data_IF_436778341465
#
_entry.id   IF_436778341465
#
_cell.length_a   1.000
_cell.length_b   1.000
_cell.length_c   1.000
_cell.angle_alpha   90.00
_cell.angle_beta   90.00
_cell.angle_gamma   90.00
#
_symmetry.space_group_name_H-M   'P 1'
#
loop_
_entity.id
_entity.type
_entity.pdbx_description
1 polymer ?
#
# COMPACT_ATOMS: atom_id res chain seq x y z
N UNK A 1 8.70 10.97 -39.32
CA UNK A 1 8.04 11.33 -37.37
C UNK A 1 6.78 10.17 -37.51
N UNK A 2 7.06 9.39 -36.40
CA UNK A 2 6.28 8.60 -35.39
C UNK A 2 4.98 9.50 -35.33
N UNK A 3 3.72 9.08 -35.53
CA UNK A 3 2.29 9.46 -35.22
C UNK A 3 1.71 8.98 -33.94
N UNK A 4 2.60 8.00 -33.65
CA UNK A 4 2.28 7.48 -31.99
C UNK A 4 3.15 8.03 -30.95
N UNK A 5 2.63 8.39 -29.89
CA UNK A 5 2.67 8.50 -28.55
C UNK A 5 3.16 7.77 -27.98
N UNK A 6 4.37 7.82 -27.53
CA UNK A 6 5.09 6.85 -26.23
C UNK A 6 5.14 7.12 -24.54
N UNK A 7 4.17 6.64 -23.93
CA UNK A 7 4.06 6.62 -22.65
C UNK A 7 4.75 5.73 -22.17
N UNK A 8 5.61 5.67 -21.00
CA UNK A 8 6.12 4.38 -20.07
C UNK A 8 5.57 4.45 -18.92
N UNK A 9 4.88 3.67 -18.29
CA UNK A 9 4.56 3.60 -16.78
C UNK A 9 5.82 3.10 -16.13
N UNK A 10 5.92 3.47 -15.35
CA UNK A 10 7.75 2.84 -14.15
C UNK A 10 7.44 2.34 -13.24
N UNK A 11 5.96 2.48 -13.41
CA UNK A 11 4.99 1.99 -11.79
C UNK A 11 6.25 2.76 -10.72
N UNK A 12 7.42 1.91 -10.17
CA UNK A 12 8.07 2.76 -9.27
C UNK A 12 9.44 3.23 -9.42
N UNK A 13 10.07 3.65 -8.67
CA UNK A 13 11.54 4.24 -9.11
C UNK A 13 12.44 3.41 -8.57
N UNK A 14 12.55 2.22 -9.53
CA UNK A 14 13.02 0.95 -8.70
C UNK A 14 15.14 1.19 -8.39
N UNK A 15 15.74 2.10 -9.17
CA UNK A 15 16.94 2.39 -9.07
C UNK A 15 16.50 3.03 -7.64
N UNK A 16 15.85 3.64 -7.11
CA UNK A 16 15.96 4.00 -5.37
C UNK A 16 15.37 2.48 -4.56
N UNK A 17 14.72 1.64 -4.59
CA UNK A 17 14.58 1.05 -4.37
C UNK A 17 15.82 -0.32 -4.27
N UNK A 18 16.31 -0.29 -5.34
CA UNK A 18 17.67 -0.85 -5.18
C UNK A 18 19.02 -0.51 -4.32
N UNK A 19 18.97 0.99 -3.87
CA UNK A 19 19.81 1.89 -3.41
C UNK A 19 19.21 1.10 -2.09
N UNK A 20 18.09 1.04 -1.53
CA UNK A 20 17.64 1.28 -0.31
C UNK A 20 18.32 -0.26 -0.07
N UNK A 21 17.61 -1.37 -0.30
CA UNK A 21 18.22 -2.46 -0.59
C UNK A 21 19.60 -3.01 -0.26
N UNK A 22 20.25 -1.86 -0.62
CA UNK A 22 21.76 -1.75 -0.42
C UNK A 22 22.28 -1.26 1.08
N UNK A 23 21.46 -0.57 1.62
CA UNK A 23 21.33 -0.23 3.17
C UNK A 23 21.44 -1.49 3.98
N UNK A 24 20.32 -2.45 3.56
CA UNK A 24 20.21 -3.55 4.59
C UNK A 24 20.89 -4.49 4.02
N UNK A 25 21.54 -4.60 2.93
CA UNK A 25 22.95 -5.69 3.38
C UNK A 25 24.27 -5.55 3.32
N UNK A 26 25.23 -6.50 3.43
CA UNK A 26 26.48 -6.64 3.73
C UNK A 26 27.27 -6.71 2.62
N UNK A 27 28.30 -6.43 3.12
CA UNK A 27 29.49 -6.27 2.07
C UNK A 27 29.44 -7.75 1.10
N UNK A 28 29.60 -8.38 0.07
CA UNK A 28 30.03 -7.86 -0.82
C UNK A 28 28.32 -7.17 -1.98
N UNK A 29 27.13 -7.57 -1.18
CA UNK A 29 25.93 -7.84 -2.06
C UNK A 29 25.25 -6.20 -1.79
N UNK A 30 25.83 -5.43 -0.28
CA UNK A 30 25.64 -3.53 -0.69
C UNK A 30 26.10 -2.96 -1.66
N UNK A 31 27.32 -3.70 -1.97
CA UNK A 31 28.22 -2.95 -3.46
C UNK A 31 27.51 -3.20 -4.25
N UNK A 32 27.36 -4.60 -4.73
CA UNK A 32 26.47 -4.98 -5.96
C UNK A 32 25.22 -4.28 -6.07
N UNK A 33 24.40 -4.26 -4.39
CA UNK A 33 23.11 -3.42 -5.38
C UNK A 33 23.09 -2.08 -5.22
N UNK A 34 24.48 -1.42 -4.58
CA UNK A 34 24.68 0.13 -5.36
C UNK A 34 24.92 0.33 -6.64
N UNK A 35 25.84 -0.64 -7.30
CA UNK A 35 26.18 -0.55 -9.02
C UNK A 35 24.57 -1.17 -9.36
N UNK A 36 23.97 -1.34 -9.21
CA UNK A 36 22.66 -2.37 -9.76
C UNK A 36 21.60 -1.27 -10.11
N UNK A 37 21.52 -0.05 -8.42
CA UNK A 37 21.03 1.19 -8.62
C UNK A 37 21.27 2.15 -9.64
N UNK A 38 22.92 2.54 -9.16
CA UNK A 38 23.13 3.27 -10.50
C UNK A 38 23.02 3.41 -12.68
N UNK A 39 23.40 1.92 -11.90
CA UNK A 39 22.99 1.41 -13.95
C UNK A 39 21.76 1.55 -14.11
N UNK A 40 20.61 1.22 -13.41
CA UNK A 40 19.02 1.20 -13.29
C UNK A 40 19.01 2.60 -13.77
N UNK A 41 19.43 3.64 -12.73
CA UNK A 41 19.14 5.10 -12.79
C UNK A 41 19.30 5.18 -14.57
N UNK A 42 20.62 5.33 -14.81
CA UNK A 42 21.11 5.48 -15.92
C UNK A 42 19.82 5.23 -16.88
N UNK A 43 19.26 3.78 -17.00
CA UNK A 43 18.12 3.12 -18.08
C UNK A 43 16.69 4.27 -17.44
N UNK A 44 16.13 4.28 -16.43
CA UNK A 44 14.99 4.92 -16.28
C UNK A 44 15.24 6.27 -17.11
N UNK A 45 16.78 7.09 -16.73
CA UNK A 45 16.52 7.91 -17.38
C UNK A 45 16.86 8.31 -18.81
N UNK A 46 17.72 7.33 -19.61
CA UNK A 46 17.50 7.22 -21.06
C UNK A 46 15.90 7.30 -21.04
N UNK A 47 15.20 6.05 -20.94
CA UNK A 47 13.93 6.03 -21.04
C UNK A 47 13.23 7.49 -21.13
N UNK A 48 13.25 7.78 -20.23
CA UNK A 48 12.41 8.73 -19.48
C UNK A 48 12.86 10.30 -20.40
N UNK A 49 13.65 10.10 -20.73
CA UNK A 49 14.54 11.14 -22.01
C UNK A 49 13.88 11.02 -23.77
N UNK A 50 13.59 9.87 -23.88
CA UNK A 50 13.11 9.14 -25.25
C UNK A 50 11.84 9.18 -25.32
N UNK A 51 11.07 9.21 -24.44
CA UNK A 51 9.80 8.77 -24.45
C UNK A 51 8.91 10.51 -24.10
N UNK A 52 7.85 10.46 -24.62
CA UNK A 52 7.00 11.33 -24.82
C UNK A 52 6.59 11.97 -23.42
N UNK A 53 5.94 11.04 -22.63
CA UNK A 53 5.82 10.36 -20.81
C UNK A 53 6.11 9.75 -20.49
N UNK A 54 6.24 10.20 -19.06
CA UNK A 54 6.54 8.87 -17.84
C UNK A 54 5.67 8.92 -16.83
N UNK A 55 4.97 8.01 -16.27
CA UNK A 55 4.06 7.69 -15.18
C UNK A 55 4.92 7.15 -13.93
N UNK A 56 4.39 7.45 -12.88
CA UNK A 56 4.39 6.82 -12.05
C UNK A 56 3.63 6.87 -11.18
N UNK A 57 3.35 5.53 -10.17
CA UNK A 57 2.19 5.18 -9.39
C UNK A 57 1.85 6.19 -7.89
N UNK A 58 2.74 6.96 -7.99
CA UNK A 58 1.79 7.90 -6.64
C UNK A 58 2.90 9.23 -7.23
N UNK A 59 2.09 10.77 -6.69
CA UNK A 59 3.08 12.07 -7.07
C UNK A 59 4.00 11.70 -5.98
N UNK A 60 4.25 11.35 -5.03
CA UNK A 60 5.64 10.84 -4.24
C UNK A 60 6.86 10.35 -5.22
N UNK A 61 6.59 9.04 -5.80
CA UNK A 61 7.67 8.67 -6.75
C UNK A 61 8.03 9.48 -8.13
N UNK A 62 6.76 10.52 -8.37
CA UNK A 62 7.10 11.03 -9.82
C UNK A 62 8.08 12.71 -9.07
N UNK A 63 7.65 13.16 -8.00
CA UNK A 63 8.56 13.84 -7.68
C UNK A 63 9.77 13.30 -7.08
N UNK A 64 10.44 12.44 -6.58
CA UNK A 64 11.18 11.56 -6.22
C UNK A 64 12.17 11.60 -7.59
N UNK A 65 11.65 10.89 -8.61
CA UNK A 65 12.06 11.04 -10.12
C UNK A 65 12.62 12.11 -10.09
N UNK A 66 11.75 13.28 -10.40
CA UNK A 66 11.94 14.53 -11.05
C UNK A 66 12.64 15.05 -10.23
N UNK A 67 13.69 14.64 -9.34
CA UNK A 67 14.59 15.44 -8.37
C UNK A 67 15.78 14.67 -8.84
N UNK A 68 15.55 13.45 -9.19
CA UNK A 68 17.00 12.09 -9.73
C UNK A 68 17.39 12.91 -11.07
N UNK A 69 16.05 13.01 -12.05
CA UNK A 69 15.87 13.08 -13.76
C UNK A 69 15.72 13.99 -13.80
N UNK A 70 15.69 15.68 -13.16
CA UNK A 70 15.78 16.86 -13.54
C UNK A 70 15.35 17.20 -15.35
N UNK A 71 15.71 16.79 -16.20
CA UNK A 71 15.56 16.86 -17.65
C UNK A 71 14.48 16.29 -17.81
N UNK A 72 14.08 15.30 -17.48
CA UNK A 72 12.71 14.70 -17.60
C UNK A 72 11.56 15.40 -16.81
N UNK A 73 12.04 16.18 -15.69
CA UNK A 73 10.73 16.60 -15.08
C UNK A 73 9.28 17.02 -15.72
N UNK A 74 9.91 17.92 -16.94
CA UNK A 74 8.54 18.29 -17.64
C UNK A 74 7.96 17.26 -18.78
N UNK A 75 7.87 15.92 -18.58
CA UNK A 75 6.94 15.08 -19.02
C UNK A 75 7.09 13.90 -17.85
N UNK A 76 7.37 14.10 -16.70
CA UNK A 76 6.92 13.11 -15.68
C UNK A 76 5.83 13.31 -14.98
N UNK A 77 5.13 12.47 -15.12
CA UNK A 77 3.54 12.55 -14.42
C UNK A 77 3.64 11.28 -13.16
N UNK A 78 2.09 11.39 -12.38
CA UNK A 78 1.72 10.23 -12.00
C UNK A 78 0.62 9.63 -12.10
N UNK A 79 0.38 8.66 -12.05
CA UNK A 79 -0.96 8.15 -11.99
C UNK A 79 -1.62 7.05 -10.62
N UNK A 80 -2.04 7.03 -9.88
CA UNK A 80 -2.51 6.62 -8.81
C UNK A 80 -3.20 5.23 -8.83
N UNK A 81 -2.13 4.55 -8.29
CA UNK A 81 -2.61 3.03 -8.31
C UNK A 81 -3.87 2.38 -8.32
N UNK A 82 -4.41 2.03 -9.04
CA UNK A 82 -5.88 1.84 -8.71
C UNK A 82 -6.55 0.02 -7.77
N UNK A 83 -7.27 0.25 -7.21
CA UNK A 83 -8.33 -0.55 -7.22
C UNK A 83 -9.81 -1.25 -7.76
N UNK A 84 -9.96 -2.18 -7.65
CA UNK A 84 -10.93 -2.72 -7.99
C UNK A 84 -12.16 -2.65 -7.00
N UNK A 85 -12.68 -1.76 -7.33
CA UNK A 85 -13.86 -1.76 -6.03
C UNK A 85 -15.35 -2.46 -6.35
N UNK A 86 -15.42 -2.97 -7.02
CA UNK A 86 -16.89 -3.69 -7.73
C UNK A 86 -16.43 -4.92 -6.93
N UNK A 87 -14.92 -5.82 -7.64
CA UNK A 87 -14.44 -6.21 -7.59
C UNK A 87 -14.70 -6.94 -5.66
N UNK A 88 -13.38 -5.69 -5.12
CA UNK A 88 -13.38 -5.88 -3.08
C UNK A 88 -14.27 -4.98 -2.93
N UNK A 89 -16.14 -5.37 -2.62
CA UNK A 89 -17.26 -5.03 -2.10
C UNK A 89 -17.24 -5.92 -1.26
N UNK A 90 -17.98 -5.79 -0.09
CA UNK A 90 -18.40 -6.11 1.16
C UNK A 90 -20.02 -6.38 1.04
N UNK A 91 -20.25 -5.73 -0.18
CA UNK A 91 -21.80 -6.00 -0.34
C UNK A 91 -22.27 -7.44 -0.92
N UNK A 92 -21.27 -8.32 -1.20
CA UNK A 92 -21.21 -9.63 -1.59
C UNK A 92 -21.20 -10.85 -0.57
N UNK A 93 -21.70 -11.78 -0.53
CA UNK A 93 -22.11 -13.05 0.26
C UNK A 93 -20.75 -13.91 0.44
N UNK A 94 -19.80 -13.66 0.81
CA UNK A 94 -18.36 -14.68 1.49
C UNK A 94 -18.85 -15.03 2.66
N UNK A 95 -18.11 -16.74 2.05
CA UNK A 95 -18.05 -17.91 3.01
C UNK A 95 -17.37 -17.44 4.24
N UNK A 96 -17.73 -17.70 5.57
CA UNK A 96 -16.74 -17.32 7.08
C UNK A 96 -15.18 -17.99 6.90
N UNK A 97 -14.31 -17.79 6.35
CA UNK A 97 -13.16 -18.76 6.84
C UNK A 97 -12.67 -19.13 7.86
N UNK A 98 -13.18 -18.38 9.09
CA UNK A 98 -12.82 -18.37 10.50
C UNK A 98 -13.55 -18.84 11.33
N UNK A 99 -13.22 -19.36 12.55
CA UNK A 99 -14.29 -19.73 13.54
C UNK A 99 -14.52 -18.49 14.15
N UNK A 100 -16.03 -18.67 14.51
CA UNK A 100 -16.77 -17.31 15.36
C UNK A 100 -16.95 -17.40 16.81
N UNK A 101 -15.26 -17.65 17.51
CA UNK A 101 -15.64 -17.40 18.66
C UNK A 101 -13.96 -16.33 18.59
N UNK A 102 -13.22 -16.25 17.75
CA UNK A 102 -11.81 -15.37 17.49
C UNK A 102 -12.12 -14.22 17.37
N UNK A 103 -10.83 -13.55 17.43
CA UNK A 103 -10.77 -11.90 17.10
C UNK A 103 -9.87 -12.08 15.90
N UNK A 104 -10.01 -11.91 14.27
CA UNK A 104 -9.32 -12.29 13.60
C UNK A 104 -8.56 -10.75 12.83
N UNK A 105 -7.54 -11.11 12.79
CA UNK A 105 -6.16 -9.80 12.38
C UNK A 105 -6.11 -10.40 10.86
N UNK A 106 -6.00 -9.97 9.88
CA UNK A 106 -5.58 -10.51 8.35
C UNK A 106 -4.09 -9.56 8.01
N UNK A 107 -3.81 -10.13 7.29
CA UNK A 107 -2.61 -9.36 6.37
C UNK A 107 -2.41 -10.17 5.36
N UNK A 108 -2.77 -9.40 3.97
CA UNK A 108 -2.54 -10.21 2.40
C UNK A 108 -1.36 -9.97 1.57
N UNK A 109 -0.87 -10.68 0.69
CA UNK A 109 0.08 -10.90 -0.33
C UNK A 109 0.83 -11.96 -0.50
N UNK A 110 1.71 -11.58 -1.18
CA UNK A 110 2.68 -12.30 -2.03
C UNK A 110 4.16 -12.93 -0.64
N UNK A 111 3.71 -14.13 0.05
CA UNK A 111 4.87 -14.15 1.42
C UNK A 111 5.93 -15.19 0.79
N UNK A 112 6.95 -14.71 -0.10
CA UNK A 112 8.11 -14.56 -1.14
C UNK A 112 8.81 -13.30 -1.03
N UNK A 113 8.17 -12.25 -1.06
CA UNK A 113 8.72 -10.78 -0.93
C UNK A 113 8.80 -10.71 0.09
N UNK A 114 10.00 -10.42 -0.16
CA UNK A 114 10.83 -10.04 1.34
C UNK A 114 9.51 -8.68 2.66
N UNK A 115 9.56 -7.82 1.90
CA UNK A 115 9.11 -6.88 2.79
C UNK A 115 7.98 -7.22 3.09
N UNK A 116 7.23 -8.50 2.52
CA UNK A 116 5.54 -8.88 3.25
C UNK A 116 6.46 -9.91 4.51
N UNK A 117 7.23 -10.63 3.82
CA UNK A 117 8.14 -11.82 4.85
C UNK A 117 8.50 -11.18 6.26
N UNK A 118 9.23 -9.69 6.09
CA UNK A 118 9.73 -9.58 6.94
C UNK A 118 8.58 -8.52 7.90
N UNK A 119 7.63 -7.58 7.38
CA UNK A 119 6.11 -7.00 8.09
C UNK A 119 5.56 -8.43 8.77
N UNK A 120 4.81 -9.83 8.51
CA UNK A 120 4.65 -10.40 8.99
C UNK A 120 5.26 -11.00 10.26
N UNK A 121 6.81 -11.77 10.01
CA UNK A 121 7.25 -11.73 11.11
C UNK A 121 7.38 -10.89 12.37
N UNK A 122 7.70 -9.32 12.22
CA UNK A 122 7.95 -8.74 13.09
C UNK A 122 6.36 -8.59 13.81
N UNK A 123 5.49 -8.44 12.90
CA UNK A 123 3.67 -8.33 13.86
C UNK A 123 3.82 -9.45 14.54
N UNK A 124 4.31 -11.05 14.16
CA UNK A 124 3.80 -12.08 14.30
C UNK A 124 4.64 -12.03 16.16
N UNK A 125 5.68 -11.56 16.14
CA UNK A 125 6.91 -12.15 16.97
C UNK A 125 6.59 -10.90 17.82
N UNK A 126 6.48 -9.47 17.54
CA UNK A 126 6.24 -8.36 18.22
C UNK A 126 4.96 -7.81 19.08
N UNK A 127 4.37 -7.50 18.34
CA UNK A 127 3.22 -7.30 18.25
C UNK A 127 1.89 -8.29 18.53
N UNK A 128 1.80 -9.35 18.32
CA UNK A 128 0.53 -10.53 18.77
C UNK A 128 0.88 -10.74 19.91
N UNK A 129 2.01 -10.89 20.64
CA UNK A 129 2.22 -11.01 21.62
C UNK A 129 1.88 -10.07 22.95
N UNK A 130 1.66 -8.88 22.38
CA UNK A 130 0.87 -7.70 22.86
C UNK A 130 -0.61 -7.71 23.02
N UNK A 131 -1.26 -7.86 22.02
CA UNK A 131 -2.09 -7.70 21.80
C UNK A 131 -3.11 -9.30 22.15
N UNK A 132 -2.62 -10.28 22.31
CA UNK A 132 -2.87 -11.74 23.02
C UNK A 132 -3.01 -11.12 24.09
N UNK A 133 -1.90 -10.34 25.17
CA UNK A 133 -1.99 -10.41 26.38
C UNK A 133 -3.25 -9.92 27.02
N UNK A 134 -3.79 -8.71 25.99
CA UNK A 134 -4.84 -7.91 26.40
C UNK A 134 -6.20 -8.86 25.78
N UNK A 135 -6.38 -9.27 24.57
CA UNK A 135 -7.34 -10.21 23.64
C UNK A 135 -6.94 -11.04 23.12
N UNK A 136 -6.46 -11.86 24.39
CA UNK A 136 -6.08 -13.69 24.33
C UNK A 136 -6.73 -14.43 22.98
N UNK A 137 -8.03 -14.24 22.69
CA UNK A 137 -8.76 -14.88 21.65
C UNK A 137 -8.29 -14.31 20.25
N UNK A 138 -7.39 -13.00 20.04
CA UNK A 138 -7.05 -12.73 19.17
C UNK A 138 -6.29 -13.09 18.15
N UNK A 139 -6.14 -13.59 16.76
CA UNK A 139 -5.39 -14.69 15.82
C UNK A 139 -5.12 -13.38 14.67
N UNK A 140 -3.78 -13.67 14.32
CA UNK A 140 -3.17 -13.32 13.10
C UNK A 140 -2.79 -14.34 12.04
N UNK A 141 -4.20 -13.74 10.92
CA UNK A 141 -4.46 -14.66 9.87
C UNK A 141 -3.60 -14.43 8.68
N UNK A 142 -2.07 -14.82 8.34
CA UNK A 142 -1.27 -14.88 6.92
C UNK A 142 -1.67 -14.84 5.44
N UNK A 143 -2.50 -14.24 4.90
CA UNK A 143 -3.20 -15.09 3.70
C UNK A 143 -1.84 -14.63 2.64
N UNK A 144 -2.01 -15.86 1.82
CA UNK A 144 -0.64 -15.29 0.97
C UNK A 144 -0.24 -16.47 0.23
N UNK A 145 0.16 -16.63 -1.16
CA UNK A 145 0.95 -17.54 -1.92
C UNK A 145 1.99 -17.50 -1.43
N UNK A 146 2.99 -18.54 -2.02
CA UNK A 146 4.60 -18.28 -1.98
C UNK A 146 4.91 -18.37 -0.49
N UNK A 147 4.85 -19.06 0.27
CA UNK A 147 5.07 -18.99 1.95
C UNK A 147 6.59 -19.25 1.81
N UNK A 148 7.50 -18.70 2.43
CA UNK A 148 8.76 -18.64 2.57
C UNK A 148 8.47 -19.32 3.98
N UNK A 149 10.02 -20.91 3.96
CA UNK A 149 9.93 -21.57 5.15
C UNK A 149 10.10 -20.66 6.34
N UNK A 150 10.42 -19.57 6.41
CA UNK A 150 10.47 -18.58 7.24
C UNK A 150 8.94 -18.16 7.90
N UNK A 151 8.10 -17.88 6.62
CA UNK A 151 6.98 -17.60 7.12
C UNK A 151 6.01 -18.56 7.31
N UNK A 152 6.74 -20.08 6.86
CA UNK A 152 5.58 -21.23 7.41
C UNK A 152 5.56 -21.20 9.15
N UNK A 153 7.13 -21.00 9.55
CA UNK A 153 7.05 -21.01 10.85
C UNK A 153 6.66 -20.36 12.00
N UNK A 154 6.31 -19.07 11.23
CA UNK A 154 5.11 -18.57 12.05
C UNK A 154 3.99 -19.15 13.16
N UNK A 155 3.37 -19.87 11.92
CA UNK A 155 2.57 -20.67 12.08
C UNK A 155 2.46 -21.69 13.91
N UNK A 156 3.88 -21.76 14.33
CA UNK A 156 4.31 -22.43 15.49
C UNK A 156 3.90 -21.24 16.19
N UNK A 157 3.74 -19.80 16.32
CA UNK A 157 3.68 -18.90 17.55
C UNK A 157 2.04 -19.05 18.07
N UNK A 158 1.45 -19.33 19.04
CA UNK A 158 0.03 -18.88 19.54
C UNK A 158 -0.54 -17.90 18.89
N UNK A 159 -1.58 -18.02 18.32
CA UNK A 159 -2.35 -17.56 17.42
C UNK A 159 -1.92 -16.71 16.20
N UNK A 160 -1.47 -17.59 15.69
CA UNK A 160 -0.86 -17.33 14.32
C UNK A 160 -1.20 -18.47 12.99
N UNK A 161 -1.52 -17.88 12.12
CA UNK A 161 -2.14 -18.94 11.24
C UNK A 161 -1.53 -18.41 9.90
N UNK A 162 -1.12 -19.06 8.97
CA UNK A 162 -0.57 -19.13 7.40
C UNK A 162 -1.17 -20.40 6.55
N UNK A 163 -2.20 -19.35 5.74
CA UNK A 163 -2.91 -20.12 5.40
C UNK A 163 -2.72 -20.81 3.62
N UNK A 164 -1.14 -20.07 3.13
CA UNK A 164 -0.89 -20.73 1.86
C UNK A 164 -1.78 -19.40 1.15
N UNK A 165 -1.59 -20.73 -0.63
CA UNK A 165 -2.21 -19.82 -1.60
C UNK A 165 -3.64 -19.94 -1.37
N UNK A 166 -4.85 -18.76 -1.43
CA UNK A 166 -6.54 -19.11 -1.81
C UNK A 166 -6.67 -18.62 -2.74
N UNK A 167 -7.53 -19.21 -3.14
CA UNK A 167 -8.11 -19.16 -4.48
C UNK A 167 -9.07 -17.58 -4.04
N UNK A 168 -9.03 -16.89 -3.22
CA UNK A 168 -10.12 -15.78 -3.05
C UNK A 168 -9.42 -15.55 -1.69
N UNK A 169 -9.24 -13.72 -1.93
CA UNK A 169 -8.89 -13.36 -0.77
C UNK A 169 -9.91 -12.36 0.26
N UNK A 170 -10.85 -12.44 -0.42
CA UNK A 170 -11.96 -11.36 -0.36
C UNK A 170 -12.68 -11.97 1.06
N UNK A 171 -12.70 -13.20 1.17
CA UNK A 171 -13.52 -13.91 2.47
C UNK A 171 -12.82 -13.50 3.80
N UNK A 172 -11.24 -13.57 3.24
CA UNK A 172 -10.49 -13.45 4.55
C UNK A 172 -10.96 -12.03 5.02
N UNK A 173 -10.76 -11.21 3.96
CA UNK A 173 -10.68 -9.87 4.42
C UNK A 173 -11.95 -9.34 4.55
N UNK A 174 -13.26 -9.78 4.09
CA UNK A 174 -14.59 -9.59 4.44
C UNK A 174 -15.17 -10.15 6.04
N UNK A 175 -14.32 -10.85 6.76
CA UNK A 175 -14.64 -11.51 7.77
C UNK A 175 -14.13 -10.98 9.15
N UNK A 176 -12.94 -10.80 8.41
CA UNK A 176 -11.68 -10.25 9.76
C UNK A 176 -12.27 -8.82 10.43
N UNK A 177 -11.66 -8.59 11.94
CA UNK A 177 -11.87 -7.60 12.37
C UNK A 177 -11.45 -6.77 11.49
N UNK A 178 -9.79 -6.43 11.96
CA UNK A 178 -9.01 -5.52 10.92
C UNK A 178 -7.92 -5.94 10.82
N UNK A 179 -7.97 -5.38 9.42
CA UNK A 179 -6.43 -5.75 8.60
C UNK A 179 -5.00 -4.83 8.84
N UNK A 180 -4.14 -5.69 8.56
CA UNK A 180 -2.83 -4.35 8.85
C UNK A 180 -1.92 -4.78 8.02
N UNK A 181 -1.25 -3.51 7.69
CA UNK A 181 -0.16 -3.48 6.62
C UNK A 181 1.37 -2.93 7.48
N UNK A 182 2.12 -3.70 8.11
CA UNK A 182 3.17 -3.19 9.04
C UNK A 182 4.40 -3.45 8.19
N UNK A 183 4.40 -2.76 6.57
CA UNK A 183 5.16 -2.73 6.25
C UNK A 183 6.17 -1.94 6.53
N UNK A 184 7.97 -2.21 6.85
CA UNK A 184 8.83 -1.11 7.69
C UNK A 184 9.42 -0.61 6.22
N UNK A 185 9.45 -1.01 5.54
CA UNK A 185 10.07 -1.04 4.13
C UNK A 185 9.09 -1.14 2.45
N UNK A 186 8.51 -0.20 2.60
CA UNK A 186 7.65 0.34 0.97
C UNK A 186 7.43 1.23 0.03
N UNK A 187 7.19 0.88 -1.08
CA UNK A 187 7.42 2.18 -1.84
C UNK A 187 5.96 2.04 -2.47
N UNK A 188 5.77 3.61 -3.25
CA UNK A 188 4.30 3.08 -3.59
C UNK A 188 3.47 3.21 -2.85
N UNK A 189 1.71 3.01 -4.05
CA UNK A 189 0.51 2.86 -3.00
C UNK A 189 0.70 1.64 -2.51
N UNK A 190 0.40 1.15 -1.44
CA UNK A 190 0.16 -0.38 -1.17
C UNK A 190 -1.12 -1.05 -1.83
N UNK A 191 -1.21 -1.72 -2.55
CA UNK A 191 -2.71 -2.38 -3.04
C UNK A 191 -3.77 -3.00 -1.64
N UNK A 192 -3.15 -3.77 -1.05
CA UNK A 192 -3.79 -3.97 0.61
C UNK A 192 -4.11 -3.43 0.97
N UNK A 193 -3.64 -2.64 1.80
CA UNK A 193 -4.54 -1.05 1.83
C UNK A 193 -5.89 -0.40 1.65
N UNK A 194 -5.67 -0.37 -0.06
CA UNK A 194 -6.72 0.10 -0.99
C UNK A 194 -7.85 -0.65 -0.72
N UNK A 195 -7.10 -2.10 -0.92
CA UNK A 195 -8.08 -3.23 -1.07
C UNK A 195 -9.03 -4.10 0.36
N UNK A 196 -8.27 -3.70 1.52
CA UNK A 196 -8.96 -3.75 2.79
C UNK A 196 -9.67 -2.45 3.01
N UNK A 197 -9.68 -1.36 2.43
CA UNK A 197 -10.54 -0.21 2.75
C UNK A 197 -11.84 -0.38 1.74
N UNK A 198 -11.30 -0.92 0.43
CA UNK A 198 -12.51 -0.91 -0.39
C UNK A 198 -13.30 -2.22 0.00
N UNK A 199 -12.54 -3.61 1.01
CA UNK A 199 -13.86 -4.17 1.92
C UNK A 199 -14.12 -3.54 2.68
N UNK A 200 -14.54 -2.05 3.06
CA UNK A 200 -14.97 -1.80 4.29
C UNK A 200 -14.39 -2.37 5.80
N UNK A 201 -13.23 -2.44 5.49
CA UNK A 201 -12.09 -2.90 6.64
C UNK A 201 -11.11 -1.77 7.31
N UNK A 202 -11.60 -1.40 8.48
CA UNK A 202 -10.33 -0.58 9.42
C UNK A 202 -9.34 -1.46 9.24
N UNK A 203 -8.16 -0.46 9.31
CA UNK A 203 -6.64 -0.61 8.47
C UNK A 203 -5.54 0.05 10.15
N UNK A 204 -4.47 -1.30 10.41
CA UNK A 204 -3.40 -0.67 11.36
C UNK A 204 -1.99 -0.59 10.01
N UNK A 205 -1.98 -0.04 10.38
CA UNK A 205 -0.84 0.65 8.66
C UNK A 205 0.58 1.31 9.29
N UNK A 206 1.53 0.93 8.91
CA UNK A 206 3.29 1.55 8.95
C UNK A 206 2.93 3.15 8.12
N UNK A 207 3.54 3.89 8.66
CA UNK A 207 4.21 5.35 7.53
C UNK A 207 4.38 5.10 6.23
N UNK A 208 4.95 3.84 5.85
CA UNK A 208 5.79 3.42 5.01
C UNK A 208 4.52 3.12 4.20
N UNK A 209 3.92 2.42 4.74
CA UNK A 209 2.43 1.46 4.00
C UNK A 209 1.16 2.26 3.46
N UNK A 210 1.54 3.27 3.81
CA UNK A 210 0.21 4.73 3.68
C UNK A 210 0.95 5.45 3.01
N UNK A 211 2.57 5.52 2.49
CA UNK A 211 2.96 6.81 1.54
C UNK A 211 2.24 7.04 0.08
N UNK A 212 2.04 7.67 -0.06
CA UNK A 212 1.18 8.11 -0.99
C UNK A 212 -0.89 7.94 -1.27
N UNK A 213 -0.83 7.44 0.37
CA UNK A 213 -2.44 7.49 1.15
C UNK A 213 -2.82 9.02 1.35
N UNK A 214 -3.23 9.85 0.70
CA UNK A 214 -3.69 11.11 1.42
C UNK A 214 -5.22 10.55 1.94
N UNK A 215 -5.62 10.08 3.10
CA UNK A 215 -6.67 10.16 3.74
C UNK A 215 -6.80 10.14 5.23
N UNK A 216 -7.55 11.27 5.40
CA UNK A 216 -7.82 12.55 6.97
C UNK A 216 -8.79 11.64 7.82
N UNK A 217 -9.35 10.35 7.42
CA UNK A 217 -9.95 9.75 8.83
C UNK A 217 -9.35 8.62 9.49
N UNK A 218 -8.48 9.36 10.88
CA UNK A 218 -7.74 8.62 11.27
C UNK A 218 -8.08 7.06 12.00
N UNK A 219 -9.33 7.17 12.27
CA UNK A 219 -10.62 6.26 13.20
C UNK A 219 -10.52 4.96 12.01
N UNK A 220 -9.97 4.73 10.69
CA UNK A 220 -10.43 3.82 9.84
C UNK A 220 -9.16 3.36 9.09
N UNK A 221 -8.11 4.54 9.33
CA UNK A 221 -6.52 3.97 8.89
C UNK A 221 -5.70 4.72 9.69
N UNK A 222 -5.53 3.91 10.51
CA UNK A 222 -4.58 4.06 11.88
C UNK A 222 -3.58 3.73 11.32
N UNK A 223 -2.79 5.08 11.95
CA UNK A 223 -1.11 4.78 11.17
C UNK A 223 -0.06 4.45 12.26
N UNK A 224 0.27 3.55 12.94
CA UNK A 224 1.31 3.30 13.69
C UNK A 224 2.98 3.01 13.31
N UNK A 225 3.86 3.18 14.24
CA UNK A 225 5.26 2.80 13.98
C UNK A 225 5.89 1.48 14.70
N UNK A 226 5.31 1.97 16.08
CA UNK A 226 6.36 0.35 16.97
C UNK A 226 4.94 -0.32 17.39
N UNK A 227 5.89 -1.16 18.09
CA UNK A 227 5.16 -2.15 18.25
C UNK A 227 3.85 -2.31 19.70
N UNK A 228 4.33 -1.00 20.28
CA UNK A 228 2.83 -0.60 21.28
C UNK A 228 1.97 0.20 20.55
N UNK A 229 2.31 0.96 19.52
CA UNK A 229 1.46 1.85 18.92
C UNK A 229 0.73 0.63 18.16
N UNK A 230 0.84 -0.31 17.34
CA UNK A 230 0.19 -0.83 16.36
C UNK A 230 -0.83 -1.56 17.41
N UNK A 231 0.24 -2.29 18.36
CA UNK A 231 -0.60 -2.98 19.51
C UNK A 231 -2.15 -2.69 19.92
N UNK A 232 -1.72 -1.33 20.45
CA UNK A 232 -2.87 -0.40 21.00
C UNK A 232 -4.17 -0.47 19.97
N UNK A 233 -3.64 0.29 19.06
CA UNK A 233 -4.52 0.50 17.93
C UNK A 233 -5.60 -0.72 17.36
N UNK A 234 -4.65 -1.64 17.28
CA UNK A 234 -5.44 -3.47 16.94
C UNK A 234 -6.25 -3.58 18.10
N UNK A 235 -6.16 -3.54 19.09
CA UNK A 235 -6.56 -4.02 20.73
C UNK A 235 -7.93 -2.63 20.78
N UNK A 236 -7.83 -1.70 20.20
CA UNK A 236 -9.18 -0.82 19.80
C UNK A 236 -9.96 -1.09 19.25
N UNK A 237 -9.72 -2.02 17.71
CA UNK A 237 -10.45 -1.90 16.75
C UNK A 237 -10.69 -3.75 16.87
N UNK A 238 -10.20 -4.49 17.78
CA UNK A 238 -10.96 -5.71 17.74
C UNK A 238 -11.79 -5.65 19.29
N UNK A 239 -11.81 -4.66 20.22
CA UNK A 239 -12.43 -4.71 21.06
C UNK A 239 -14.12 -3.76 20.82
N UNK A 240 -14.13 -2.96 19.56
CA UNK A 240 -15.05 -2.76 18.77
C UNK A 240 -15.26 -2.60 17.71
N UNK A 241 -17.09 -2.58 17.92
CA UNK A 241 -18.08 -3.42 16.59
C UNK A 241 -17.89 -1.96 15.68
N UNK A 242 -17.39 -1.57 14.52
CA UNK A 242 -17.33 -1.07 13.45
C UNK A 242 -17.32 -0.93 12.30
N UNK A 243 -18.69 -0.98 12.17
CA UNK A 243 -18.86 -1.36 11.01
C UNK A 243 -19.28 0.10 9.70
N UNK A 244 -19.58 0.94 10.83
CA UNK A 244 -20.01 2.22 10.73
C UNK A 244 -18.95 3.09 9.66
N UNK A 245 -17.45 3.26 10.43
CA UNK A 245 -16.72 3.53 10.20
C UNK A 245 -15.77 3.81 9.38
N UNK A 246 -15.78 1.89 8.58
CA UNK A 246 -15.30 1.84 7.66
C UNK A 246 -16.03 2.13 6.64
N UNK A 247 -17.15 2.48 6.42
CA UNK A 247 -17.99 3.06 5.33
C UNK A 247 -17.48 3.77 4.36
N UNK A 248 -16.84 4.96 4.93
CA UNK A 248 -16.28 6.75 4.84
C UNK A 248 -14.68 6.15 4.14
N UNK A 249 -13.94 4.91 4.89
CA UNK A 249 -12.99 4.43 3.99
C UNK A 249 -13.31 3.79 2.47
N UNK A 250 -14.39 2.85 2.37
CA UNK A 250 -15.09 2.47 1.18
C UNK A 250 -15.07 3.89 0.24
N UNK A 251 -15.87 4.63 0.73
CA UNK A 251 -16.20 5.52 -0.19
C UNK A 251 -15.37 6.48 -0.82
N UNK A 252 -14.24 6.68 -0.12
CA UNK A 252 -13.10 7.10 -0.42
C UNK A 252 -12.39 6.67 -0.91
N UNK A 253 -11.81 5.54 -1.14
CA UNK A 253 -11.34 4.40 -2.28
C UNK A 253 -12.06 4.62 -3.48
N UNK A 254 -12.78 4.07 -3.62
CA UNK A 254 -14.19 4.14 -4.61
C UNK A 254 -14.10 5.08 -5.25
N UNK A 255 -13.97 6.21 -4.88
CA UNK A 255 -14.47 8.02 -5.58
C UNK A 255 -12.84 8.10 -5.88
N UNK A 256 -12.01 7.81 -5.34
CA UNK A 256 -10.39 8.15 -5.83
C UNK A 256 -9.32 7.58 -6.64
N UNK A 257 -9.82 6.12 -5.99
CA UNK A 257 -8.73 5.40 -6.95
C UNK A 257 -9.85 3.86 -7.39
N UNK A 258 -10.28 4.27 -8.02
CA UNK A 258 -10.83 3.32 -9.31
C UNK A 258 -10.79 3.15 -10.14
N UNK A 259 -10.52 2.12 -10.40
CA UNK A 259 -9.40 1.63 -12.17
C UNK A 259 -9.97 2.56 -13.26
N UNK A 260 -11.44 2.50 -13.90
CA UNK A 260 -12.21 3.04 -14.54
C UNK A 260 -11.61 4.99 -14.67
N UNK A 261 -11.62 4.90 -13.49
CA UNK A 261 -11.42 6.79 -13.80
C UNK A 261 -9.91 6.94 -13.98
N UNK A 262 -9.50 6.10 -13.36
CA UNK A 262 -7.58 5.68 -13.45
C UNK A 262 -7.48 5.33 -15.10
N UNK A 263 -8.41 4.75 -16.24
CA UNK A 263 -8.08 4.72 -17.10
C UNK A 263 -8.15 5.48 -18.05
N UNK A 264 -9.20 6.19 -17.53
CA UNK A 264 -9.63 7.57 -18.76
C UNK A 264 -8.77 8.72 -18.54
N UNK A 265 -7.84 8.41 -17.97
CA UNK A 265 -7.06 9.67 -17.65
C UNK A 265 -5.24 9.23 -18.10
N UNK A 266 -5.22 7.64 -18.35
CA UNK A 266 -4.38 7.09 -19.68
C UNK A 266 -4.62 7.22 -20.90
N UNK A 267 -5.66 7.22 -21.46
CA UNK A 267 -6.31 7.50 -22.21
C UNK A 267 -6.35 8.92 -22.87
N UNK A 268 -6.58 10.36 -22.23
CA UNK A 268 -6.00 11.17 -22.23
C UNK A 268 -4.79 11.24 -22.26
N UNK A 269 -4.26 11.10 -21.64
CA UNK A 269 -2.43 10.76 -22.15
C UNK A 269 -1.95 10.25 -23.68
N UNK A 270 -2.92 9.55 -23.78
CA UNK A 270 -2.40 8.95 -25.04
C UNK A 270 -2.95 9.16 -26.26
N UNK A 271 -3.92 10.70 -25.95
CA UNK A 271 -4.77 11.57 -27.30
C UNK A 271 -4.22 12.57 -26.99
N UNK A 272 -3.67 13.38 -26.28
CA UNK A 272 -3.17 14.83 -26.36
C UNK A 272 -1.65 14.99 -27.20
N UNK A 273 -2.62 15.85 -28.21
CA UNK A 273 -1.77 16.41 -28.98
C UNK A 273 -0.58 17.10 -27.71
N UNK A 274 0.99 17.44 -29.00
CA UNK A 274 2.10 17.57 -28.03
C UNK A 274 2.21 18.96 -27.07
N UNK A 275 1.47 18.82 -26.32
CA UNK A 275 1.93 20.24 -24.78
C UNK A 275 1.28 19.39 -23.64
N UNK A 276 2.39 19.47 -22.91
CA UNK A 276 2.60 19.41 -21.44
C UNK A 276 1.27 19.43 -20.70
N UNK A 277 0.48 17.92 -20.71
CA UNK A 277 -0.74 18.01 -19.75
C UNK A 277 -0.49 17.91 -18.57
N UNK A 278 -0.51 19.70 -17.77
CA UNK A 278 -0.40 19.49 -16.12
C UNK A 278 -1.36 18.62 -15.83
N UNK A 279 -1.05 17.26 -15.28
CA UNK A 279 -1.83 16.71 -14.45
C UNK A 279 -2.24 17.92 -13.92
N UNK A 280 -4.06 18.21 -13.43
CA UNK A 280 -4.11 18.95 -12.25
C UNK A 280 -3.98 18.53 -10.92
N UNK A 281 -3.25 19.87 -10.59
CA UNK A 281 -2.82 19.79 -9.28
C UNK A 281 -3.81 18.52 -7.98
N UNK A 282 -3.85 17.99 -7.67
CA UNK A 282 -4.51 17.46 -6.61
C UNK A 282 -5.00 18.58 -5.42
N UNK A 283 -6.29 18.96 -5.64
CA UNK A 283 -7.06 19.91 -5.38
C UNK A 283 -6.08 20.94 -3.37
N UNK A 284 -6.23 22.04 -4.36
CA UNK A 284 -5.64 23.11 -3.15
C UNK A 284 -6.10 22.59 -2.17
N UNK A 285 -5.23 22.51 -0.79
CA UNK A 285 -5.47 22.60 0.68
C UNK A 285 -5.73 24.12 0.83
N UNK A 286 -7.07 23.91 1.07
CA UNK A 286 -8.21 25.14 1.98
C UNK A 286 -7.50 24.89 3.02
N UNK A 287 -6.70 26.66 3.30
CA UNK A 287 -6.39 26.27 4.71
C UNK A 287 -7.37 26.39 6.11
N UNK A 288 -7.40 25.46 6.57
CA UNK A 288 -8.36 25.64 7.97
C UNK A 288 -8.72 26.85 8.32
N UNK A 289 -9.96 27.42 8.17
CA UNK A 289 -10.31 28.48 8.54
C UNK A 289 -10.30 28.67 9.88
N UNK A 290 -9.17 29.57 10.80
CA UNK A 290 -9.43 30.25 12.05
C UNK A 290 -10.33 30.85 12.32
N UNK A 291 -10.87 29.57 13.50
CA UNK A 291 -12.17 30.43 14.20
C UNK A 291 -11.61 31.94 14.83
N UNK A 292 -11.86 32.55 14.33
CA UNK A 292 -12.06 33.72 15.34
C UNK A 292 -13.05 33.69 16.77
N UNK A 293 -11.74 33.73 17.88
CA UNK A 293 -12.57 34.32 18.86
C UNK A 293 -12.55 35.28 18.98
N UNK A 294 -14.35 35.94 19.41
CA UNK A 294 -14.82 36.91 19.75
C UNK A 294 -15.19 36.84 20.67
N UNK A 295 -14.83 38.42 21.53
CA UNK A 295 -14.78 38.52 22.77
C UNK A 295 -16.31 38.15 23.58
#
# INVERSE_FOLDING_TARGET
>A
ASLCRRVIDFVDVDSDKWRQYANHKRWPLSWLYRREAEHLLMFEKHVATTFDSSIFVSAAEADLFKRKVPEAAGRTGFLDNGVDSDYFSPQRDYENPYDNQSRHIVFTGVMDYWANVHAVQWFAMHVMPLVREVVPAANFIIVGARPSGEVQKLADLPGVEVTGAVSDVRPYLAHAHVAVAPLRIARGVQNKVLEAMAMAKAVVASPAAVEGIDFSNPEELQVAESEREFASRVIRLLRQDIPALAVESRQWVAGRYDWNSNLERIGALLEAVPRLVQLPDAVARQPAMAGEKSA
#
